data_IF_470084494891
#
_entry.id   IF_470084494891
#
_cell.length_a   1.000
_cell.length_b   1.000
_cell.length_c   1.000
_cell.angle_alpha   90.00
_cell.angle_beta   90.00
_cell.angle_gamma   90.00
#
_symmetry.space_group_name_H-M   'P 1'
#
loop_
_entity.id
_entity.type
_entity.pdbx_description
1 polymer ?
#
# COMPACT_ATOMS: atom_id res chain seq x y z
N UNK A 1 78.53 -28.57 30.62
CA UNK A 1 77.66 -27.43 30.79
C UNK A 1 77.16 -27.08 29.32
N UNK A 2 76.21 -28.36 29.01
CA UNK A 2 75.42 -28.23 27.59
C UNK A 2 74.05 -28.06 27.69
N UNK A 3 73.09 -28.45 28.93
CA UNK A 3 72.17 -29.24 29.21
C UNK A 3 70.61 -27.50 29.44
N UNK A 4 71.83 -26.58 30.33
CA UNK A 4 70.93 -25.01 29.81
C UNK A 4 70.55 -24.47 28.96
N UNK A 5 71.22 -24.82 27.84
CA UNK A 5 70.84 -24.34 26.04
C UNK A 5 70.07 -24.77 25.75
N UNK A 6 69.78 -25.69 25.54
CA UNK A 6 68.70 -26.90 25.26
C UNK A 6 67.54 -26.75 25.53
N UNK A 7 67.27 -25.97 26.91
CA UNK A 7 66.25 -26.11 27.70
C UNK A 7 65.31 -24.53 27.55
N UNK A 8 66.42 -23.50 27.11
CA UNK A 8 65.92 -22.58 26.34
C UNK A 8 65.61 -22.02 25.29
N UNK A 9 66.16 -23.09 24.39
CA UNK A 9 65.65 -22.66 22.78
C UNK A 9 64.35 -23.85 23.27
N UNK A 10 63.77 -25.12 23.49
CA UNK A 10 62.82 -25.61 23.96
C UNK A 10 62.12 -24.55 24.07
N UNK A 11 62.18 -24.05 25.00
CA UNK A 11 60.74 -22.86 25.69
C UNK A 11 60.69 -21.86 24.49
N UNK A 12 61.47 -21.25 23.54
CA UNK A 12 61.25 -20.53 22.75
C UNK A 12 60.05 -21.26 21.71
N UNK A 13 60.99 -22.37 21.14
CA UNK A 13 59.86 -23.36 20.21
C UNK A 13 58.25 -22.96 20.78
N UNK A 14 58.31 -23.64 21.99
CA UNK A 14 56.77 -24.12 22.36
C UNK A 14 56.01 -22.24 22.30
N UNK A 15 56.95 -21.61 22.39
CA UNK A 15 56.12 -19.81 22.52
C UNK A 15 56.09 -19.37 21.19
N UNK A 16 56.75 -19.82 20.31
CA UNK A 16 56.44 -19.85 18.79
C UNK A 16 55.42 -20.48 18.43
N UNK A 17 54.67 -21.52 18.71
CA UNK A 17 53.98 -22.83 18.66
C UNK A 17 52.63 -22.13 19.27
N UNK A 18 52.91 -21.17 20.54
CA UNK A 18 51.44 -20.83 21.06
C UNK A 18 50.99 -19.95 20.25
N UNK A 19 52.05 -18.39 19.95
CA UNK A 19 51.74 -17.41 19.09
C UNK A 19 51.04 -17.86 17.78
N UNK A 20 51.81 -18.84 17.26
CA UNK A 20 51.55 -19.16 15.78
C UNK A 20 49.59 -19.62 16.10
N UNK A 21 49.33 -20.90 16.83
CA UNK A 21 47.87 -20.95 17.05
C UNK A 21 47.31 -19.80 18.01
N UNK A 22 47.79 -18.77 18.74
CA UNK A 22 46.84 -17.85 18.58
C UNK A 22 46.64 -17.01 17.23
N UNK A 23 47.38 -16.54 16.43
CA UNK A 23 47.03 -15.93 15.21
C UNK A 23 46.24 -16.70 14.59
N UNK A 24 46.75 -18.19 14.29
CA UNK A 24 45.60 -18.90 13.85
C UNK A 24 44.06 -19.00 14.40
N UNK A 25 43.50 -19.22 15.34
CA UNK A 25 42.68 -19.04 16.19
C UNK A 25 42.08 -17.31 15.45
N UNK A 26 42.64 -16.16 15.70
CA UNK A 26 42.15 -14.73 15.45
C UNK A 26 41.99 -14.88 14.23
N UNK A 27 42.96 -15.47 13.00
CA UNK A 27 42.36 -15.50 11.44
C UNK A 27 41.06 -16.64 11.33
N UNK A 28 40.75 -17.64 11.97
CA UNK A 28 39.74 -18.50 12.06
C UNK A 28 38.18 -17.57 12.46
N UNK A 29 38.53 -16.91 13.97
CA UNK A 29 37.26 -16.36 14.32
C UNK A 29 37.05 -15.15 13.20
N UNK A 30 38.30 -14.08 12.67
CA UNK A 30 37.49 -13.04 11.99
C UNK A 30 36.55 -13.50 10.76
N UNK A 31 37.09 -14.77 10.17
CA UNK A 31 36.25 -15.22 9.08
C UNK A 31 35.19 -16.13 9.19
N UNK A 32 35.04 -16.43 10.86
CA UNK A 32 33.54 -17.01 10.87
C UNK A 32 32.41 -15.79 11.50
N UNK A 33 33.12 -14.85 11.84
CA UNK A 33 32.28 -13.55 12.32
C UNK A 33 31.76 -12.87 10.79
N UNK A 34 33.04 -12.75 9.67
CA UNK A 34 32.53 -12.08 8.58
C UNK A 34 31.38 -12.99 7.92
N UNK A 35 31.36 -14.61 8.07
CA UNK A 35 30.57 -15.75 7.82
C UNK A 35 29.33 -15.34 8.42
N UNK A 36 29.43 -15.24 9.55
CA UNK A 36 27.99 -14.87 10.41
C UNK A 36 27.49 -13.61 10.27
N UNK A 37 27.85 -12.95 9.99
CA UNK A 37 27.06 -11.71 9.64
C UNK A 37 26.42 -11.57 8.23
N UNK A 38 26.98 -12.15 7.61
CA UNK A 38 26.40 -12.33 6.36
C UNK A 38 25.17 -13.36 6.06
N UNK A 39 25.29 -14.44 7.14
CA UNK A 39 24.17 -15.13 7.24
C UNK A 39 22.95 -14.34 8.39
N UNK A 40 22.95 -13.55 9.18
CA UNK A 40 22.33 -12.91 10.16
C UNK A 40 21.67 -11.73 9.23
N UNK A 41 22.60 -10.75 7.88
CA UNK A 41 22.03 -10.06 7.15
C UNK A 41 20.99 -11.29 6.58
N UNK A 42 21.24 -12.14 5.86
CA UNK A 42 20.17 -13.01 5.08
C UNK A 42 19.56 -12.81 5.44
N UNK A 43 18.96 -13.30 6.45
CA UNK A 43 18.05 -13.89 7.45
C UNK A 43 16.98 -12.64 7.92
N UNK A 44 17.57 -11.59 8.02
CA UNK A 44 16.96 -10.15 8.01
C UNK A 44 16.00 -9.94 7.11
N UNK A 45 17.25 -10.29 6.08
CA UNK A 45 16.71 -9.63 4.72
C UNK A 45 14.92 -10.38 4.29
N UNK A 46 15.02 -11.45 4.57
CA UNK A 46 14.20 -13.11 4.23
C UNK A 46 12.70 -12.35 5.37
N UNK A 47 13.29 -12.14 6.58
CA UNK A 47 11.99 -11.91 7.41
C UNK A 47 11.31 -10.54 7.22
N UNK A 48 12.09 -9.20 6.64
CA UNK A 48 11.84 -8.12 6.09
C UNK A 48 10.69 -8.41 5.03
N UNK A 49 10.97 -9.17 4.27
CA UNK A 49 10.43 -9.63 2.61
C UNK A 49 9.55 -10.16 3.27
N UNK A 50 9.20 -11.44 3.95
CA UNK A 50 7.39 -11.84 4.55
C UNK A 50 6.96 -11.19 5.72
N UNK A 51 7.38 -10.10 6.29
CA UNK A 51 6.79 -8.98 6.67
C UNK A 51 6.25 -8.12 5.68
N UNK A 52 6.87 -7.69 4.98
CA UNK A 52 6.63 -6.64 3.80
C UNK A 52 5.29 -7.61 2.52
N UNK A 53 6.05 -9.18 2.41
CA UNK A 53 4.75 -9.60 1.80
C UNK A 53 3.55 -9.68 2.27
N UNK A 54 3.37 -9.59 3.80
CA UNK A 54 2.30 -10.09 4.08
C UNK A 54 1.85 -8.86 4.89
N UNK A 55 2.36 -7.78 5.15
CA UNK A 55 1.67 -6.14 4.95
C UNK A 55 0.82 -5.78 3.88
N UNK A 56 1.59 -6.34 2.53
CA UNK A 56 1.00 -5.94 1.12
C UNK A 56 -0.04 -6.80 0.79
N UNK A 57 -0.53 -8.21 1.40
CA UNK A 57 -1.22 -9.19 1.03
C UNK A 57 -2.49 -8.27 1.99
N UNK A 58 -2.16 -8.24 3.46
CA UNK A 58 -3.19 -7.76 4.24
C UNK A 58 -4.12 -6.48 3.67
N UNK A 59 -2.84 -5.19 2.66
CA UNK A 59 -2.92 -3.97 2.10
C UNK A 59 -4.36 -4.49 1.11
N UNK A 60 -3.92 -5.37 0.34
CA UNK A 60 -4.40 -5.66 -1.13
C UNK A 60 -5.99 -6.58 -0.33
N UNK A 61 -6.09 -6.82 0.47
CA UNK A 61 -7.15 -7.84 1.26
C UNK A 61 -8.14 -6.54 1.49
N UNK A 62 -7.64 -6.06 2.21
CA UNK A 62 -8.68 -4.52 3.09
C UNK A 62 -8.94 -3.52 1.58
N UNK A 63 -8.45 -3.27 0.90
CA UNK A 63 -8.33 -2.30 -0.43
C UNK A 63 -9.50 -3.27 -1.64
N UNK A 64 -9.24 -4.59 -1.67
CA UNK A 64 -9.92 -5.02 -2.84
C UNK A 64 -11.65 -5.00 -2.39
N UNK A 65 -11.78 -5.06 -1.32
CA UNK A 65 -13.21 -5.03 -0.94
C UNK A 65 -13.96 -3.93 -1.09
N UNK A 66 -12.81 -2.78 -0.55
CA UNK A 66 -13.50 -1.22 -0.56
C UNK A 66 -14.32 -1.05 -2.01
N UNK A 67 -13.88 -1.38 -3.15
CA UNK A 67 -14.55 -0.96 -4.56
C UNK A 67 -16.22 -1.33 -4.28
N UNK A 68 -16.42 -2.84 -3.71
CA UNK A 68 -17.70 -2.99 -3.70
C UNK A 68 -18.60 -2.76 -2.74
N UNK A 69 -17.70 -1.84 -1.73
CA UNK A 69 -18.51 -1.20 -0.78
C UNK A 69 -19.02 0.18 -0.69
N UNK A 70 -18.43 0.92 -1.76
CA UNK A 70 -18.23 1.91 -2.77
C UNK A 70 -19.37 1.90 -3.65
N UNK A 71 -19.36 1.09 -4.34
CA UNK A 71 -20.19 0.50 -5.36
C UNK A 71 -21.54 0.44 -4.88
N UNK A 72 -22.07 -0.42 -3.69
CA UNK A 72 -23.51 -0.41 -2.62
C UNK A 72 -24.05 0.74 -2.28
N UNK A 73 -22.74 1.56 -1.88
CA UNK A 73 -23.17 2.85 -1.57
C UNK A 73 -23.78 3.97 -2.40
N UNK A 74 -23.01 3.95 -3.35
CA UNK A 74 -23.45 4.70 -4.92
C UNK A 74 -24.27 4.37 -5.47
N UNK A 75 -25.30 2.64 -5.51
CA UNK A 75 -26.05 2.15 -5.85
C UNK A 75 -27.26 2.76 -5.12
N UNK A 76 -27.66 2.62 -3.67
CA UNK A 76 -27.71 3.54 -2.81
C UNK A 76 -28.56 4.53 -2.83
N UNK A 77 -27.60 4.96 -3.08
CA UNK A 77 -27.59 6.73 -2.72
C UNK A 77 -28.17 7.19 -4.32
N UNK A 78 -28.01 6.26 -5.55
CA UNK A 78 -28.17 7.13 -6.89
C UNK A 78 -30.20 6.22 -7.09
N UNK A 79 -29.99 4.85 -6.47
CA UNK A 79 -31.90 4.52 -6.07
C UNK A 79 -32.60 5.53 -5.37
N UNK A 80 -32.30 5.98 -4.24
CA UNK A 80 -32.53 6.94 -3.31
C UNK A 80 -32.86 8.41 -4.23
N UNK A 81 -32.19 8.77 -4.90
CA UNK A 81 -31.98 9.63 -6.03
C UNK A 81 -33.63 9.76 -6.73
N UNK A 82 -32.97 8.42 -7.76
CA UNK A 82 -33.90 8.25 -8.63
C UNK A 82 -35.38 8.44 -8.06
N UNK A 83 -35.77 7.76 -6.66
CA UNK A 83 -36.86 7.57 -6.11
C UNK A 83 -37.72 8.94 -5.88
N UNK A 84 -36.49 9.91 -5.38
CA UNK A 84 -37.17 11.56 -5.01
C UNK A 84 -37.33 12.12 -6.70
N UNK A 85 -36.53 11.93 -7.19
CA UNK A 85 -36.89 12.81 -8.87
C UNK A 85 -38.21 12.31 -9.25
N UNK A 86 -38.28 10.96 -9.26
CA UNK A 86 -40.16 10.46 -9.97
C UNK A 86 -41.02 10.86 -9.02
N UNK A 87 -40.65 11.28 -7.79
CA UNK A 87 -41.98 11.65 -6.65
C UNK A 87 -42.24 12.91 -7.11
N UNK A 88 -41.16 13.91 -7.01
CA UNK A 88 -41.18 15.66 -7.82
C UNK A 88 -42.00 14.93 -8.97
N UNK A 89 -41.61 14.84 -9.89
CA UNK A 89 -42.00 14.66 -11.43
C UNK A 89 -43.08 14.66 -11.20
N UNK A 90 -43.92 13.26 -10.29
CA UNK A 90 -45.17 12.95 -10.49
C UNK A 90 -45.94 14.29 -9.46
N UNK A 91 -45.56 14.64 -8.45
CA UNK A 91 -46.09 16.18 -8.03
C UNK A 91 -46.52 16.61 -9.13
N UNK A 92 -45.33 17.42 -9.88
CA UNK A 92 -45.26 18.55 -10.55
C UNK A 92 -46.22 17.92 -11.95
N UNK A 93 -46.33 17.14 -11.96
CA UNK A 93 -46.68 16.45 -13.63
C UNK A 93 -48.22 17.07 -14.15
N UNK A 94 -49.23 17.43 -13.01
CA UNK A 94 -50.14 17.78 -13.23
C UNK A 94 -50.53 19.38 -14.00
N UNK A 95 -49.26 20.33 -12.72
CA UNK A 95 -49.15 21.23 -12.30
C UNK A 95 -48.54 22.18 -14.10
N UNK A 96 -47.44 20.80 -14.71
CA UNK A 96 -47.13 21.36 -16.28
C UNK A 96 -47.80 21.12 -16.97
N UNK A 97 -48.52 20.09 -17.21
CA UNK A 97 -49.80 19.69 -18.16
C UNK A 97 -50.71 21.00 -17.96
N UNK A 98 -51.61 21.74 -16.97
CA UNK A 98 -52.07 22.25 -16.95
C UNK A 98 -51.84 23.93 -17.37
N UNK A 99 -50.18 24.22 -17.16
CA UNK A 99 -49.53 25.29 -17.88
C UNK A 99 -49.39 25.16 -18.98
N UNK A 100 -48.98 23.95 -19.75
CA UNK A 100 -49.02 23.69 -21.02
C UNK A 100 -50.34 23.62 -21.51
N UNK A 101 -51.18 22.95 -21.45
CA UNK A 101 -52.41 23.34 -22.28
C UNK A 101 -53.17 24.76 -21.85
N UNK A 102 -53.09 25.40 -20.94
CA UNK A 102 -53.60 27.10 -20.77
C UNK A 102 -52.22 27.73 -21.37
N UNK A 103 -51.24 27.72 -22.39
CA UNK A 103 -50.68 28.16 -22.77
C UNK A 103 -50.94 27.62 -24.53
N UNK A 104 -51.01 26.60 -24.84
CA UNK A 104 -51.70 26.06 -26.36
C UNK A 104 -52.96 26.68 -26.47
N UNK A 105 -53.82 27.05 -25.42
CA UNK A 105 -55.81 27.42 -25.88
C UNK A 105 -55.14 28.89 -25.56
N UNK A 106 -54.15 29.41 -24.58
CA UNK A 106 -54.45 31.34 -24.83
C UNK A 106 -53.77 31.35 -26.04
N UNK A 107 -55.08 31.88 -27.11
CA UNK A 107 -54.41 32.73 -28.30
C UNK A 107 -54.47 34.01 -27.77
N UNK A 108 -53.30 34.98 -27.76
CA UNK A 108 -53.22 36.19 -27.87
C UNK A 108 -52.83 37.12 -29.40
N UNK A 109 -53.88 37.79 -29.81
CA UNK A 109 -53.92 38.25 -31.19
C UNK A 109 -53.66 39.68 -30.79
N UNK A 110 -51.92 39.69 -31.32
CA UNK A 110 -51.31 40.61 -31.30
C UNK A 110 -50.71 41.34 -32.70
N UNK A 111 -51.16 42.64 -32.87
CA UNK A 111 -51.24 43.35 -34.35
C UNK A 111 -49.39 42.43 -34.36
N UNK A 112 -49.00 42.40 -35.79
CA UNK A 112 -47.63 42.35 -35.85
C UNK A 112 -47.16 43.90 -35.45
N UNK A 113 -46.06 44.19 -35.52
CA UNK A 113 -45.18 44.94 -34.54
C UNK A 113 -44.65 46.14 -35.68
N UNK A 114 -45.54 45.86 -36.95
CA UNK A 114 -45.24 46.47 -37.82
C UNK A 114 -46.56 47.24 -38.49
N UNK A 115 -47.92 46.72 -37.92
CA UNK A 115 -49.07 47.30 -38.40
C UNK A 115 -48.74 49.06 -38.07
N UNK A 116 -49.56 49.21 -39.05
CA UNK A 116 -49.87 51.42 -39.39
C UNK A 116 -51.23 51.21 -39.79
N UNK A 117 -51.97 51.66 -38.78
CA UNK A 117 -53.16 52.25 -38.96
C UNK A 117 -53.31 53.03 -39.83
#
# INVERSE_FOLDING_TARGET
MSTSNSQGINTLLDAEREASKIVQKAKQYRVQRLKDARSEAAKEIEELKAQKNTEYQNFVAQHSGQSDQSLSKVDRETDAKIKEIRAAANEKKQDAIEKMMKAITSVETKPHENYRV
#
